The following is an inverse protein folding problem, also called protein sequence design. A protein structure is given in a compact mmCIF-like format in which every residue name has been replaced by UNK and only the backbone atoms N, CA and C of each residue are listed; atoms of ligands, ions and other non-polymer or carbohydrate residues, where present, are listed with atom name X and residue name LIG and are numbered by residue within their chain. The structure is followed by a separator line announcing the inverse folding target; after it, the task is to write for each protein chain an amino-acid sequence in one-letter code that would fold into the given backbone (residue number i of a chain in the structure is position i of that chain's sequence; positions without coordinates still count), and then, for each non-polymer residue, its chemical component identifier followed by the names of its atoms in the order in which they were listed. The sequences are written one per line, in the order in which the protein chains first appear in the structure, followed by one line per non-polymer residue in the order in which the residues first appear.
data_IF_697153068150
#
_entry.id   IF_697153068150
#
_cell.length_a   1.000
_cell.length_b   1.000
_cell.length_c   1.000
_cell.angle_alpha   90.00
_cell.angle_beta   90.00
_cell.angle_gamma   90.00
#
_symmetry.space_group_name_H-M   'P 1'
#
loop_
_entity.id
_entity.type
_entity.pdbx_description
1 polymer ?
#
# COMPACT_ATOMS: atom_id res chain seq x y z
N UNK A 1 14.01 -9.52 20.75
CA UNK A 1 14.35 -10.35 21.49
C UNK A 1 12.54 -10.72 22.36
N UNK A 2 12.58 -11.84 22.71
CA UNK A 2 11.21 -12.76 22.91
C UNK A 2 11.39 -13.08 24.52
N UNK A 3 10.61 -12.53 25.33
CA UNK A 3 10.28 -13.55 27.09
C UNK A 3 9.15 -14.14 26.72
N UNK A 4 9.50 -15.48 27.15
CA UNK A 4 8.05 -16.35 27.49
C UNK A 4 7.59 -15.79 28.95
N UNK A 5 6.86 -15.60 29.51
CA UNK A 5 6.40 -15.20 30.49
C UNK A 5 6.74 -16.60 32.03
N UNK A 6 5.55 -17.39 31.40
CA UNK A 6 5.79 -18.69 32.00
C UNK A 6 7.39 -18.93 32.23
N UNK A 7 7.96 -19.03 31.60
CA UNK A 7 8.97 -20.38 31.94
C UNK A 7 10.56 -19.35 32.15
N UNK A 8 10.48 -17.92 31.53
CA UNK A 8 11.05 -16.79 32.00
C UNK A 8 12.41 -16.69 30.83
N UNK A 9 12.04 -17.38 29.95
CA UNK A 9 13.13 -18.04 28.79
C UNK A 9 13.32 -16.36 28.02
N UNK A 10 14.26 -15.97 27.09
CA UNK A 10 14.70 -15.05 27.31
C UNK A 10 15.06 -15.34 25.89
N UNK A 11 14.93 -15.14 23.80
CA UNK A 11 15.48 -15.32 23.35
C UNK A 11 15.75 -14.24 22.56
N UNK A 12 17.06 -13.71 21.95
CA UNK A 12 17.84 -13.01 21.29
C UNK A 12 17.96 -13.51 20.04
N UNK A 13 16.76 -13.23 18.87
CA UNK A 13 17.08 -13.25 17.34
C UNK A 13 18.35 -12.70 16.91
N UNK A 14 19.41 -12.78 16.18
CA UNK A 14 19.62 -11.59 15.27
C UNK A 14 19.03 -11.78 13.86
N UNK A 15 18.12 -10.41 13.87
CA UNK A 15 17.51 -10.13 12.63
C UNK A 15 17.97 -9.88 11.34
N UNK A 16 19.61 -10.39 11.26
CA UNK A 16 20.52 -10.21 10.34
C UNK A 16 20.26 -11.90 9.52
N UNK A 17 20.26 -12.52 10.47
CA UNK A 17 20.84 -14.33 10.26
C UNK A 17 19.71 -15.06 10.60
N UNK A 18 18.89 -14.67 11.16
CA UNK A 18 18.15 -14.92 11.88
C UNK A 18 18.15 -16.50 13.12
N UNK A 19 19.53 -16.35 13.09
CA UNK A 19 20.11 -17.11 14.25
C UNK A 19 19.74 -16.49 15.76
N UNK A 20 19.46 -17.44 16.59
CA UNK A 20 18.79 -17.21 18.25
C UNK A 20 19.70 -17.49 19.21
N UNK A 21 19.63 -17.04 20.12
CA UNK A 21 20.44 -17.58 21.22
C UNK A 21 19.45 -17.04 22.42
N UNK A 22 19.25 -18.55 23.13
CA UNK A 22 18.15 -18.36 24.08
C UNK A 22 19.18 -18.74 25.67
N UNK A 23 18.13 -18.22 26.68
CA UNK A 23 18.74 -18.37 28.10
C UNK A 23 17.59 -18.25 28.83
N UNK A 24 17.76 -17.83 30.05
CA UNK A 24 16.84 -17.28 31.18
C UNK A 24 17.09 -16.19 31.56
N UNK A 25 16.06 -15.23 32.19
CA UNK A 25 16.77 -14.08 33.14
C UNK A 25 17.39 -14.42 34.15
N UNK A 26 17.70 -15.49 35.28
CA UNK A 26 18.50 -16.07 36.09
C UNK A 26 19.61 -16.66 35.25
N UNK A 27 19.76 -16.70 34.09
CA UNK A 27 21.49 -17.80 33.61
C UNK A 27 21.28 -16.93 31.64
N UNK A 28 21.45 -15.64 31.37
CA UNK A 28 21.55 -15.15 30.31
C UNK A 28 22.42 -16.10 29.34
N UNK A 29 22.01 -16.25 27.82
CA UNK A 29 22.68 -17.10 27.19
C UNK A 29 24.23 -16.59 27.05
N UNK A 30 25.30 -16.97 27.52
CA UNK A 30 26.31 -17.02 27.21
C UNK A 30 27.55 -17.14 26.14
N UNK A 31 26.64 -17.71 24.94
CA UNK A 31 26.95 -17.74 23.39
C UNK A 31 26.83 -16.62 22.92
N UNK A 32 28.26 -15.74 22.72
CA UNK A 32 27.83 -14.86 21.62
C UNK A 32 27.35 -15.22 20.48
N UNK A 33 26.32 -13.95 19.98
CA UNK A 33 25.76 -14.34 18.53
C UNK A 33 27.21 -13.58 17.66
N UNK A 34 27.47 -14.60 16.72
CA UNK A 34 28.28 -14.04 15.56
C UNK A 34 27.70 -12.97 15.58
N UNK A 35 28.88 -11.36 15.52
CA UNK A 35 27.86 -10.59 14.50
C UNK A 35 28.22 -11.07 13.25
N UNK A 36 27.30 -10.72 12.00
CA UNK A 36 27.17 -11.21 10.96
C UNK A 36 28.48 -9.98 10.53
N UNK A 37 29.63 -10.63 9.26
CA UNK A 37 30.79 -10.15 8.60
C UNK A 37 30.55 -8.89 8.27
N UNK A 38 29.03 -8.48 8.23
CA UNK A 38 28.86 -6.62 7.46
C UNK A 38 28.34 -6.34 9.25
N UNK A 39 29.17 -5.11 10.17
CA UNK A 39 28.63 -4.01 11.06
C UNK A 39 27.95 -3.38 10.40
N UNK A 40 26.26 -3.39 9.66
CA UNK A 40 25.92 -2.12 9.13
C UNK A 40 25.25 -1.74 10.30
N UNK A 41 25.60 -1.85 11.50
CA UNK A 41 24.62 -1.60 12.67
C UNK A 41 25.13 0.13 12.54
N UNK A 42 26.02 0.78 12.14
CA UNK A 42 26.11 2.20 12.69
C UNK A 42 25.34 2.55 11.22
N UNK A 43 25.04 2.16 10.34
CA UNK A 43 24.42 2.45 9.17
C UNK A 43 23.07 2.14 9.03
N UNK A 44 22.46 1.29 10.05
CA UNK A 44 21.24 1.22 10.40
C UNK A 44 21.03 2.71 11.34
N UNK A 45 21.43 2.43 12.44
CA UNK A 45 21.17 3.76 13.39
C UNK A 45 21.34 5.31 12.60
N UNK A 46 22.10 5.54 11.83
CA UNK A 46 22.26 6.37 10.64
C UNK A 46 21.28 6.72 9.93
N UNK A 47 20.31 6.03 9.49
CA UNK A 47 19.26 5.32 8.69
C UNK A 47 18.02 5.62 9.57
N UNK A 48 18.40 5.01 10.66
CA UNK A 48 16.87 5.67 11.50
C UNK A 48 17.02 7.23 12.01
N UNK A 49 17.89 7.58 12.85
CA UNK A 49 18.16 8.81 12.76
C UNK A 49 17.56 9.86 11.59
N UNK A 50 17.97 9.44 10.17
CA UNK A 50 17.34 10.11 8.95
C UNK A 50 15.87 10.13 8.85
N UNK A 51 15.46 8.82 9.58
CA UNK A 51 14.21 8.64 8.82
C UNK A 51 13.63 9.85 10.71
N UNK A 52 13.11 9.83 11.71
CA UNK A 52 13.37 10.34 12.91
C UNK A 52 13.27 11.40 12.38
N UNK A 53 14.45 11.69 12.16
CA UNK A 53 14.57 13.72 11.44
C UNK A 53 13.50 14.30 10.61
N UNK A 54 13.25 12.92 9.24
CA UNK A 54 12.59 13.36 8.52
C UNK A 54 10.88 13.54 8.96
N UNK A 55 10.35 12.28 9.92
CA UNK A 55 9.22 12.57 10.54
C UNK A 55 9.38 13.58 11.56
N UNK A 56 10.07 14.32 12.42
CA UNK A 56 9.98 15.35 13.10
C UNK A 56 9.41 16.34 11.89
N UNK A 57 10.25 16.73 10.62
CA UNK A 57 9.99 17.51 10.01
C UNK A 57 8.17 17.51 9.15
N UNK A 58 8.52 16.72 9.03
CA UNK A 58 6.67 16.22 8.63
C UNK A 58 5.56 16.63 9.83
N UNK A 59 6.19 16.90 10.86
CA UNK A 59 5.28 16.79 11.74
C UNK A 59 5.50 18.93 11.84
N UNK A 60 6.03 19.65 11.38
CA UNK A 60 5.85 21.15 11.49
C UNK A 60 4.94 21.61 9.66
N UNK A 61 4.06 20.48 9.17
CA UNK A 61 3.78 20.47 7.99
C UNK A 61 4.40 21.84 7.23
N UNK A 62 5.85 20.96 6.54
CA UNK A 62 6.53 21.53 5.35
C UNK A 62 6.14 22.10 3.99
N UNK A 63 6.29 23.11 3.61
CA UNK A 63 6.27 22.93 2.11
C UNK A 63 6.70 22.18 1.42
N UNK A 64 6.52 21.76 0.41
CA UNK A 64 6.96 20.41 -0.53
C UNK A 64 8.09 21.48 -1.07
N UNK A 65 8.03 22.88 -1.42
CA UNK A 65 9.81 23.22 -2.15
C UNK A 65 10.70 23.67 -0.94
N UNK A 66 10.49 23.47 0.31
CA UNK A 66 11.10 23.45 1.26
C UNK A 66 12.84 23.06 1.17
N UNK A 67 13.56 23.93 1.92
CA UNK A 67 14.91 23.15 1.46
C UNK A 67 15.06 22.70 2.24
N UNK A 68 14.85 22.38 3.34
CA UNK A 68 15.11 21.52 4.62
C UNK A 68 14.38 20.04 4.00
N UNK A 69 12.80 19.81 4.03
CA UNK A 69 12.50 18.82 3.33
C UNK A 69 13.00 18.29 2.28
N UNK A 70 13.53 18.78 0.88
CA UNK A 70 14.88 18.74 -0.15
C UNK A 70 15.81 18.02 0.53
N UNK A 71 16.28 18.62 1.69
CA UNK A 71 17.43 17.75 1.22
C UNK A 71 17.27 16.10 2.29
N UNK A 72 16.52 15.88 2.47
CA UNK A 72 16.21 14.14 2.73
C UNK A 72 16.80 13.79 1.43
N UNK A 73 16.49 13.93 0.28
CA UNK A 73 16.35 13.10 -1.08
C UNK A 73 17.28 13.88 -1.95
N UNK A 74 17.75 12.40 -2.98
CA UNK A 74 18.27 13.01 -4.18
C UNK A 74 17.26 13.93 -5.21
N UNK A 75 17.51 14.96 -4.89
CA UNK A 75 17.20 15.85 -6.08
C UNK A 75 16.88 15.49 -7.52
N UNK A 76 18.03 14.86 -8.05
CA UNK A 76 18.42 14.51 -9.17
C UNK A 76 17.56 13.07 -9.90
N UNK A 77 17.68 12.11 -8.46
CA UNK A 77 17.58 11.24 -9.55
C UNK A 77 16.81 10.42 -8.38
N UNK A 78 15.47 11.23 -7.97
CA UNK A 78 14.41 10.56 -6.84
C UNK A 78 13.35 9.66 -8.05
N UNK A 79 12.68 8.89 -7.35
CA UNK A 79 11.60 8.07 -8.18
C UNK A 79 11.23 7.59 -7.37
N UNK A 80 9.44 7.84 -7.18
CA UNK A 80 8.39 6.67 -6.30
C UNK A 80 7.62 6.31 -7.38
N UNK A 81 7.05 4.77 -7.26
CA UNK A 81 6.30 4.41 -8.02
C UNK A 81 5.99 5.24 -9.89
N UNK A 82 7.55 5.55 -10.34
CA UNK A 82 7.16 6.29 -11.21
C UNK A 82 6.86 7.80 -11.63
N UNK A 83 6.10 8.30 -10.16
CA UNK A 83 6.31 9.55 -9.52
C UNK A 83 7.63 10.48 -9.68
N UNK A 84 8.41 11.58 -10.18
CA UNK A 84 8.91 12.40 -9.34
C UNK A 84 8.86 13.35 -8.02
N UNK A 85 9.99 13.19 -7.71
CA UNK A 85 10.08 14.12 -6.06
C UNK A 85 9.37 15.13 -6.12
N UNK A 86 8.91 15.92 -7.05
CA UNK A 86 7.82 17.45 -6.99
C UNK A 86 6.19 16.41 -6.76
N UNK A 87 6.07 15.58 -7.24
CA UNK A 87 4.96 15.03 -7.21
C UNK A 87 4.71 14.17 -5.98
N UNK A 88 5.68 13.67 -5.58
CA UNK A 88 5.51 12.79 -4.55
C UNK A 88 5.68 13.51 -3.24
N UNK A 89 6.70 14.57 -3.05
CA UNK A 89 6.18 15.82 -1.83
C UNK A 89 5.02 16.16 -1.89
N UNK A 90 4.33 16.89 -3.18
CA UNK A 90 3.25 17.35 -2.95
C UNK A 90 2.26 16.53 -2.75
N UNK A 91 2.03 15.92 -3.13
CA UNK A 91 1.31 14.37 -1.69
C UNK A 91 1.56 14.36 -0.85
N UNK A 92 2.05 13.85 -0.42
CA UNK A 92 2.82 13.78 1.10
C UNK A 92 2.65 14.76 1.73
N UNK A 93 2.56 16.46 1.43
CA UNK A 93 2.53 17.17 2.05
C UNK A 93 1.46 18.13 2.18
N UNK A 94 0.20 17.55 1.04
CA UNK A 94 -0.82 18.33 1.21
C UNK A 94 -2.04 17.38 2.12
N UNK A 95 -1.03 15.90 2.68
CA UNK A 95 -1.80 14.87 3.26
C UNK A 95 -2.06 15.05 4.85
N UNK A 96 -2.62 15.51 5.71
CA UNK A 96 -3.00 16.17 6.96
C UNK A 96 -2.24 15.34 8.03
N UNK A 97 -2.60 13.69 8.15
CA UNK A 97 -2.22 12.91 8.96
C UNK A 97 -0.60 12.36 8.91
N UNK A 98 -0.27 13.01 7.89
CA UNK A 98 1.33 13.21 7.21
C UNK A 98 2.07 14.31 8.41
N UNK A 99 1.74 15.25 7.21
CA UNK A 99 1.80 16.71 7.14
C UNK A 99 1.47 17.73 8.50
N UNK A 100 2.26 17.78 9.75
CA UNK A 100 1.61 18.22 10.46
C UNK A 100 0.80 16.83 11.83
N UNK A 101 0.66 15.80 10.85
CA UNK A 101 -0.18 14.74 12.20
C UNK A 101 1.58 14.05 12.70
N UNK A 102 1.04 12.72 13.38
CA UNK A 102 2.03 12.39 13.66
C UNK A 102 2.87 11.26 12.80
N UNK A 103 3.72 11.03 12.32
CA UNK A 103 4.66 10.16 11.51
C UNK A 103 5.21 9.44 12.07
N UNK A 104 5.79 7.72 12.10
CA UNK A 104 7.02 7.28 12.49
C UNK A 104 7.12 6.11 11.72
N UNK A 105 8.61 6.17 11.85
CA UNK A 105 8.98 4.82 10.60
C UNK A 105 9.64 3.74 11.59
N UNK A 106 9.29 2.44 11.01
CA UNK A 106 9.68 1.33 12.23
C UNK A 106 10.24 -0.03 11.34
N UNK A 107 10.95 -0.62 12.02
CA UNK A 107 10.83 -1.86 11.17
C UNK A 107 11.58 -1.82 10.51
N UNK A 108 12.52 -1.08 10.43
CA UNK A 108 14.10 -1.27 8.88
C UNK A 108 14.78 -2.18 8.90
N UNK A 109 14.20 -2.90 7.83
CA UNK A 109 15.23 -3.58 7.20
C UNK A 109 16.18 -3.08 5.55
N UNK A 110 17.62 -3.68 5.95
CA UNK A 110 18.57 -3.13 4.80
C UNK A 110 18.69 -4.94 3.98
N UNK A 111 18.45 -4.35 3.12
CA UNK A 111 18.67 -5.54 1.90
C UNK A 111 19.83 -5.03 0.63
N UNK A 112 20.23 -5.50 -0.10
CA UNK A 112 21.34 -5.30 -0.95
C UNK A 112 20.49 -4.40 -2.40
N UNK A 113 20.74 -3.08 -2.50
CA UNK A 113 20.47 -2.40 -3.44
C UNK A 113 19.98 -3.49 -5.08
N UNK A 114 18.56 -3.58 -5.39
CA UNK A 114 18.52 -4.62 -6.58
C UNK A 114 19.51 -4.19 -7.66
N UNK A 115 19.94 -5.56 -8.77
CA UNK A 115 20.96 -4.96 -9.35
C UNK A 115 20.21 -4.13 -10.61
N UNK A 116 18.78 -3.65 -10.74
CA UNK A 116 18.52 -2.83 -11.49
C UNK A 116 17.98 -1.27 -12.03
N UNK A 117 18.44 -1.34 -10.05
CA UNK A 117 18.88 -0.35 -9.95
C UNK A 117 20.16 0.83 -10.46
N UNK A 118 20.25 1.65 -11.16
CA UNK A 118 21.48 2.10 -11.60
C UNK A 118 21.51 3.78 -11.15
N UNK A 119 21.09 4.31 -10.26
CA UNK A 119 20.69 5.67 -10.24
C UNK A 119 21.85 6.40 -8.89
N UNK A 120 22.18 5.01 -8.46
CA UNK A 120 23.13 5.14 -6.85
C UNK A 120 24.44 5.96 -7.16
N UNK A 121 25.42 6.73 -6.79
CA UNK A 121 26.29 6.92 -7.41
C UNK A 121 27.85 5.94 -6.76
N UNK A 122 28.01 5.95 -8.10
CA UNK A 122 29.29 4.94 -7.95
C UNK A 122 30.41 5.31 -6.73
N UNK A 123 30.87 4.20 -5.92
CA UNK A 123 31.53 4.64 -4.80
C UNK A 123 30.95 4.59 -3.79
N UNK A 124 29.40 4.66 -3.75
CA UNK A 124 28.60 5.22 -2.00
C UNK A 124 27.98 3.80 -1.78
N UNK A 125 28.04 3.78 -0.53
CA UNK A 125 27.30 3.00 0.26
C UNK A 125 25.90 2.91 0.45
N UNK A 126 25.33 1.72 0.03
CA UNK A 126 23.22 1.56 -0.51
C UNK A 126 22.79 0.69 -0.05
N UNK A 127 21.38 0.79 0.29
CA UNK A 127 21.03 -0.42 1.25
C UNK A 127 19.50 0.22 0.26
N UNK A 128 18.91 -1.27 0.29
CA UNK A 128 17.32 -1.14 0.03
C UNK A 128 16.47 -0.97 1.20
N UNK A 129 15.72 -0.07 1.51
CA UNK A 129 15.25 -0.35 3.06
C UNK A 129 13.53 -0.36 3.05
N UNK A 130 13.71 -1.71 3.60
CA UNK A 130 12.01 -2.24 3.88
C UNK A 130 11.82 -1.30 5.35
N UNK A 131 10.60 -0.42 5.50
CA UNK A 131 10.28 0.16 6.58
C UNK A 131 8.93 0.17 6.40
N UNK A 132 8.29 0.00 7.82
CA UNK A 132 6.68 0.22 8.19
C UNK A 132 6.55 1.80 8.10
N UNK A 133 5.33 2.12 7.57
CA UNK A 133 5.20 4.01 8.38
C UNK A 133 4.03 3.32 9.16
N UNK A 134 4.04 4.58 10.20
CA UNK A 134 3.03 4.84 11.56
C UNK A 134 2.51 6.13 11.10
N UNK A 135 1.72 6.02 10.41
CA UNK A 135 0.47 7.42 10.34
C UNK A 135 0.05 7.37 11.65
N UNK A 136 -0.68 8.09 12.74
CA UNK A 136 -1.14 8.99 14.02
C UNK A 136 -0.97 7.38 15.01
N UNK A 137 0.45 6.81 15.10
CA UNK A 137 1.01 6.01 15.84
C UNK A 137 -0.05 4.37 15.33
N UNK A 138 -0.03 4.50 13.89
CA UNK A 138 -1.22 3.50 13.61
C UNK A 138 -0.58 2.65 12.21
N UNK A 139 0.20 1.55 12.29
CA UNK A 139 0.67 1.07 10.74
C UNK A 139 0.02 0.96 9.60
N UNK A 140 0.26 1.44 8.58
CA UNK A 140 -0.92 1.94 7.39
C UNK A 140 -0.21 0.95 6.57
N UNK A 141 1.02 0.75 6.13
CA UNK A 141 1.69 0.03 4.78
C UNK A 141 3.15 -0.12 5.33
N UNK A 142 3.16 -0.75 4.41
CA UNK A 142 5.04 -1.30 4.22
C UNK A 142 5.74 -0.69 2.58
N UNK A 143 6.74 0.29 2.96
CA UNK A 143 7.56 1.09 1.80
C UNK A 143 8.79 0.37 1.61
N UNK A 144 9.91 0.44 0.58
CA UNK A 144 11.02 0.17 0.25
C UNK A 144 11.73 1.30 -0.11
N UNK A 145 12.60 2.14 0.27
CA UNK A 145 12.99 3.05 -0.39
C UNK A 145 14.32 2.77 -0.67
N UNK A 146 15.54 3.02 -1.64
CA UNK A 146 16.86 3.25 -2.05
C UNK A 146 17.65 4.11 -1.21
N UNK A 147 18.58 4.03 0.01
CA UNK A 147 19.06 4.90 0.53
C UNK A 147 20.55 4.95 0.14
N UNK A 148 20.91 5.84 0.29
CA UNK A 148 22.85 5.49 0.20
C UNK A 148 23.08 6.92 0.95
N UNK A 149 24.74 6.86 1.10
CA UNK A 149 25.16 7.92 1.96
C UNK A 149 26.38 8.47 1.45
N UNK A 150 26.00 10.09 1.16
CA UNK A 150 26.55 10.81 0.50
C UNK A 150 27.50 11.69 2.19
N UNK A 151 28.75 11.25 2.03
CA UNK A 151 29.80 11.89 2.85
C UNK A 151 29.04 12.21 4.65
N UNK A 152 28.22 11.06 4.94
CA UNK A 152 27.97 11.10 6.36
C UNK A 152 26.72 11.32 6.66
N UNK A 153 25.76 11.84 4.91
CA UNK A 153 24.36 12.37 5.50
C UNK A 153 23.69 11.23 4.02
N UNK A 154 22.90 10.49 4.88
CA UNK A 154 21.74 9.53 3.95
C UNK A 154 20.90 10.31 3.05
N UNK A 155 20.74 9.58 1.84
CA UNK A 155 19.99 10.41 1.26
C UNK A 155 18.67 9.39 0.72
N UNK A 156 17.36 9.87 0.35
CA UNK A 156 16.78 8.83 -0.64
C UNK A 156 16.09 9.30 -1.79
N UNK A 157 16.07 7.88 -2.59
CA UNK A 157 16.37 7.98 -3.79
C UNK A 157 14.51 7.36 -3.89
N UNK A 158 13.99 6.93 -2.95
CA UNK A 158 12.50 6.05 -3.39
C UNK A 158 13.08 4.64 -3.78
N UNK A 159 11.68 4.73 -4.44
CA UNK A 159 12.05 2.72 -4.80
C UNK A 159 12.34 2.97 -5.77
N UNK A 160 12.08 3.49 -6.94
CA UNK A 160 13.15 3.90 -8.08
C UNK A 160 12.86 2.87 -9.06
N UNK A 161 11.04 2.33 -8.90
CA UNK A 161 10.14 2.10 -10.18
C UNK A 161 9.96 3.08 -10.77
N UNK A 162 9.68 1.88 -11.80
CA UNK A 162 8.88 3.03 -13.15
C UNK A 162 7.40 3.22 -12.76
N UNK A 163 6.96 2.68 -12.41
CA UNK A 163 5.28 2.31 -12.00
C UNK A 163 5.35 1.72 -10.61
N UNK A 164 3.80 1.77 -9.95
CA UNK A 164 3.47 1.07 -9.23
C UNK A 164 3.12 -0.11 -9.43
N UNK A 165 3.55 -1.29 -8.56
CA UNK A 165 2.93 -2.37 -8.55
C UNK A 165 3.26 -3.18 -7.05
N UNK A 166 1.67 -3.40 -6.26
CA UNK A 166 1.81 -3.79 -4.91
C UNK A 166 0.89 -4.83 -4.88
N UNK A 167 0.75 -5.50 -4.14
CA UNK A 167 -0.15 -6.70 -4.00
C UNK A 167 -0.18 -7.03 -2.38
N UNK A 168 -1.65 -6.81 -1.93
CA UNK A 168 -2.16 -6.77 -0.19
C UNK A 168 -3.11 -7.87 -0.41
N UNK A 169 -3.36 -8.60 0.59
CA UNK A 169 -4.69 -9.47 0.99
C UNK A 169 -5.91 -8.61 1.16
N UNK A 170 -6.74 -8.83 0.96
CA UNK A 170 -7.87 -7.90 0.73
C UNK A 170 -9.25 -8.97 1.32
N UNK A 171 -10.15 -8.15 1.83
CA UNK A 171 -11.27 -8.54 2.47
C UNK A 171 -12.36 -7.61 2.23
N UNK A 172 -13.59 -7.61 1.54
CA UNK A 172 -14.45 -6.96 0.80
C UNK A 172 -15.95 -7.52 1.36
N UNK A 173 -16.59 -6.19 1.80
CA UNK A 173 -18.14 -6.74 2.46
C UNK A 173 -18.93 -5.23 1.00
N UNK A 174 -19.67 -5.89 0.12
CA UNK A 174 -20.19 -5.07 -0.74
C UNK A 174 -21.79 -5.34 -0.56
N UNK A 175 -22.84 -4.55 0.33
CA UNK A 175 -23.96 -4.99 0.51
C UNK A 175 -24.54 -6.16 0.90
N UNK A 176 -23.48 -6.69 1.77
CA UNK A 176 -23.54 -8.07 2.28
C UNK A 176 -22.62 -8.72 1.97
N UNK A 177 -22.88 -8.74 0.59
CA UNK A 177 -21.74 -9.68 -0.08
C UNK A 177 -20.28 -9.51 -0.26
N UNK A 178 -19.94 -10.55 1.02
CA UNK A 178 -18.46 -10.28 1.23
C UNK A 178 -17.66 -11.12 -0.03
N UNK A 179 -16.35 -10.80 0.26
CA UNK A 179 -15.11 -11.46 -0.71
C UNK A 179 -13.66 -11.24 -0.03
N UNK A 180 -13.49 -12.39 -0.45
CA UNK A 180 -11.97 -12.06 0.27
C UNK A 180 -11.00 -12.72 -0.75
N UNK A 181 -9.60 -12.48 -1.02
CA UNK A 181 -8.45 -12.54 -1.77
C UNK A 181 -7.25 -11.37 -2.48
N UNK A 182 -7.00 -11.18 -3.15
CA UNK A 182 -6.08 -10.11 -3.38
C UNK A 182 -5.82 -8.90 -4.16
N UNK A 183 -5.87 -7.47 -3.66
CA UNK A 183 -5.61 -6.70 -4.09
C UNK A 183 -4.40 -6.42 -5.00
N UNK A 184 -4.56 -5.86 -6.23
CA UNK A 184 -3.62 -6.11 -6.93
C UNK A 184 -3.73 -4.37 -7.74
N UNK A 185 -2.46 -3.30 -7.13
CA UNK A 185 -2.64 -2.43 -7.31
C UNK A 185 -1.60 -2.18 -8.30
N UNK A 186 -1.72 -1.80 -9.28
CA UNK A 186 -0.99 -1.20 -10.33
C UNK A 186 -1.09 -0.16 -11.10
N UNK A 187 -0.40 0.65 -11.06
CA UNK A 187 -0.13 1.95 -11.95
C UNK A 187 0.46 2.26 -13.29
N UNK A 188 0.11 2.89 -14.21
CA UNK A 188 0.97 3.29 -15.42
C UNK A 188 2.74 4.66 -14.87
N UNK A 189 2.19 5.24 -13.47
CA UNK A 189 3.00 6.31 -12.95
C UNK A 189 3.66 7.35 -14.69
N UNK A 190 2.34 7.72 -15.19
CA UNK A 190 2.89 8.42 -16.24
C UNK A 190 4.05 8.05 -17.77
N UNK A 191 4.00 6.29 -17.61
CA UNK A 191 5.13 6.02 -18.35
C UNK A 191 4.57 5.31 -19.70
N UNK A 192 2.63 5.20 -19.37
CA UNK A 192 2.49 4.60 -20.34
C UNK A 192 2.44 3.13 -20.45
N UNK A 193 2.42 2.28 -19.52
CA UNK A 193 2.25 0.94 -19.18
C UNK A 193 0.83 0.73 -19.43
N UNK A 194 0.50 -0.27 -20.24
CA UNK A 194 -0.50 -0.98 -20.96
C UNK A 194 -1.45 -2.08 -20.33
N UNK A 195 -0.79 -3.06 -19.76
CA UNK A 195 -1.40 -3.98 -19.19
C UNK A 195 0.24 -4.53 -18.23
N UNK A 196 -0.74 -4.95 -17.31
CA UNK A 196 0.75 -5.85 -16.37
C UNK A 196 0.24 -7.37 -16.40
N UNK A 197 1.33 -8.41 -16.19
CA UNK A 197 0.92 -9.81 -16.05
C UNK A 197 1.20 -10.23 -14.57
N UNK A 198 0.63 -10.60 -13.52
CA UNK A 198 0.73 -11.22 -12.37
C UNK A 198 0.49 -12.62 -11.94
N UNK A 199 2.40 -13.68 -11.47
CA UNK A 199 2.24 -14.60 -11.41
C UNK A 199 2.31 -14.38 -9.80
N UNK A 200 2.12 -16.31 -9.39
CA UNK A 200 3.11 -16.76 -7.98
C UNK A 200 1.85 -16.92 -7.21
N UNK A 201 2.11 -17.49 -6.21
CA UNK A 201 1.45 -18.35 -5.47
C UNK A 201 -0.18 -18.77 -5.34
N UNK A 202 -1.01 -19.31 -5.58
CA UNK A 202 -2.17 -19.30 -5.12
C UNK A 202 -3.00 -18.59 -6.81
N UNK A 203 -2.14 -18.03 -7.35
CA UNK A 203 -2.90 -17.43 -8.78
C UNK A 203 -2.61 -18.01 -10.04
N UNK A 204 -3.85 -18.47 -10.90
CA UNK A 204 -3.56 -19.62 -12.23
C UNK A 204 -1.86 -19.28 -12.99
N UNK A 205 -1.85 -20.71 -13.27
CA UNK A 205 -0.08 -21.08 -13.68
C UNK A 205 -0.10 -20.00 -15.16
N UNK A 206 -1.02 -19.51 -16.15
CA UNK A 206 -0.67 -18.36 -16.69
C UNK A 206 -0.65 -16.77 -16.45
N UNK A 207 -0.86 -16.70 -15.10
CA UNK A 207 -1.04 -15.22 -14.65
C UNK A 207 -2.16 -14.98 -14.46
N UNK A 208 -2.81 -14.09 -14.15
CA UNK A 208 -3.35 -13.07 -13.68
C UNK A 208 -3.13 -11.81 -14.75
N UNK A 209 -4.11 -11.20 -15.33
CA UNK A 209 -4.22 -9.96 -16.60
C UNK A 209 -4.88 -8.99 -15.87
N UNK A 210 -4.32 -7.88 -15.82
CA UNK A 210 -4.40 -5.85 -14.94
C UNK A 210 -4.36 -5.62 -16.66
N UNK A 211 -5.25 -4.85 -16.52
CA UNK A 211 -4.96 -3.42 -17.81
C UNK A 211 -5.75 -1.93 -17.64
N UNK A 212 -4.70 -1.04 -18.44
CA UNK A 212 -5.03 0.20 -18.26
C UNK A 212 -6.62 0.82 -19.39
N UNK A 213 -7.74 1.13 -18.08
CA UNK A 213 -8.59 1.43 -18.85
C UNK A 213 -8.63 2.85 -19.64
N UNK A 214 -7.27 3.20 -19.68
CA UNK A 214 -7.23 4.31 -20.66
C UNK A 214 -7.43 5.69 -19.44
N UNK A 215 -8.03 5.68 -18.13
CA UNK A 215 -7.77 6.77 -17.23
C UNK A 215 -6.55 6.60 -15.96
N UNK A 216 -6.57 7.48 -15.53
CA UNK A 216 -5.50 7.54 -14.23
C UNK A 216 -5.19 6.76 -12.74
N UNK A 217 -6.30 6.00 -13.56
CA UNK A 217 -6.63 4.95 -12.16
C UNK A 217 -5.52 3.84 -12.18
N UNK A 218 -5.91 3.07 -11.25
CA UNK A 218 -4.79 1.81 -11.02
C UNK A 218 -5.76 0.63 -11.99
N UNK A 219 -5.25 -0.16 -12.44
CA UNK A 219 -5.45 -1.12 -13.58
C UNK A 219 -6.32 -2.14 -13.17
N UNK A 220 -7.49 -2.49 -14.10
CA UNK A 220 -8.55 -3.23 -13.82
C UNK A 220 -7.83 -4.60 -14.03
N UNK A 221 -8.63 -5.80 -13.23
CA UNK A 221 -8.34 -7.18 -13.37
C UNK A 221 -9.44 -7.49 -14.96
N UNK A 222 -8.77 -8.24 -15.44
CA UNK A 222 -9.41 -8.86 -16.75
C UNK A 222 -10.09 -10.19 -16.29
N UNK A 223 -11.39 -10.57 -17.50
CA UNK A 223 -11.74 -11.85 -16.93
C UNK A 223 -11.45 -12.82 -17.29
N UNK A 224 -9.96 -12.65 -17.73
CA UNK A 224 -9.18 -13.70 -18.67
C UNK A 224 -7.56 -13.75 -18.33
N UNK A 225 -6.66 -14.54 -19.16
CA UNK A 225 -5.47 -14.73 -18.70
C UNK A 225 -5.13 -13.67 -19.94
N UNK A 226 -3.73 -13.49 -19.79
CA UNK A 226 -2.96 -12.99 -20.54
C UNK A 226 -3.35 -13.11 -22.15
N UNK A 227 -4.04 -14.28 -22.71
CA UNK A 227 -4.10 -14.23 -24.35
C UNK A 227 -5.63 -13.40 -24.50
N UNK A 228 -6.05 -12.98 -23.44
CA UNK A 228 -7.32 -12.15 -23.52
C UNK A 228 -7.18 -10.26 -23.81
N UNK A 229 -5.87 -9.83 -23.60
CA UNK A 229 -5.91 -8.50 -23.79
C UNK A 229 -5.73 -8.26 -25.03
N UNK A 230 -7.06 -7.29 -25.01
CA UNK A 230 -7.01 -6.66 -25.85
C UNK A 230 -7.28 -4.67 -25.90
N UNK A 231 -6.15 -4.54 -25.51
CA UNK A 231 -6.31 -2.55 -25.32
C UNK A 231 -7.30 -2.56 -23.91
N UNK A 232 -7.72 -1.25 -24.36
CA UNK A 232 -8.88 -0.52 -23.68
C UNK A 232 -10.21 -1.75 -24.15
N UNK A 233 -10.46 -1.95 -24.66
CA UNK A 233 -11.53 -3.38 -24.85
C UNK A 233 -11.60 -4.59 -24.07
N UNK A 234 -10.36 -4.47 -23.45
CA UNK A 234 -10.50 -6.01 -22.75
C UNK A 234 -11.64 -6.03 -21.50
N UNK A 235 -12.08 -7.17 -21.91
CA UNK A 235 -13.48 -7.36 -20.87
C UNK A 235 -13.27 -7.53 -19.26
N UNK A 236 -13.30 -6.22 -18.83
CA UNK A 236 -13.66 -6.67 -17.18
C UNK A 236 -13.50 -7.68 -16.57
N UNK A 237 -13.12 -8.44 -15.60
CA UNK A 237 -13.90 -9.85 -14.78
C UNK A 237 -15.06 -9.03 -13.30
N UNK A 238 -15.96 -10.05 -13.73
CA UNK A 238 -17.02 -9.62 -12.42
C UNK A 238 -16.83 -10.25 -11.67
N UNK A 239 -16.50 -9.63 -10.45
CA UNK A 239 -16.44 -9.77 -9.30
C UNK A 239 -17.40 -9.40 -7.96
N UNK A 240 -17.34 -10.58 -6.85
CA UNK A 240 -19.36 -10.62 -6.43
C UNK A 240 -18.88 -9.12 -5.65
N UNK A 241 -17.63 -8.46 -4.88
CA UNK A 241 -17.50 -7.52 -4.29
C UNK A 241 -17.22 -6.20 -5.22
N UNK A 242 -17.50 -6.04 -6.37
CA UNK A 242 -17.00 -5.07 -7.49
C UNK A 242 -16.45 -4.10 -7.41
N UNK A 243 -14.84 -4.64 -7.40
CA UNK A 243 -13.66 -4.41 -6.63
C UNK A 243 -13.39 -4.75 -8.19
N UNK A 244 -12.37 -3.29 -8.83
CA UNK A 244 -12.02 -3.30 -10.18
C UNK A 244 -10.72 -4.15 -10.35
N UNK A 245 -10.22 -4.06 -9.10
CA UNK A 245 -8.51 -4.89 -9.52
C UNK A 245 -8.46 -6.03 -8.37
N UNK A 246 -9.29 -6.43 -7.74
CA UNK A 246 -9.58 -7.67 -6.70
C UNK A 246 -9.74 -9.04 -7.52
N UNK A 247 -8.47 -9.83 -7.17
CA UNK A 247 -8.57 -11.25 -7.76
C UNK A 247 -9.19 -12.06 -6.49
N UNK A 248 -10.27 -12.24 -6.21
CA UNK A 248 -11.06 -13.04 -5.60
C UNK A 248 -10.48 -14.76 -5.43
N UNK A 249 -10.43 -15.14 -4.26
CA UNK A 249 -9.76 -16.58 -3.81
C UNK A 249 -10.37 -17.13 -3.35
N UNK A 250 -10.54 -18.65 -3.84
CA UNK A 250 -11.21 -20.12 -3.04
C UNK A 250 -10.25 -20.28 -1.65
N UNK A 251 -11.22 -20.62 -0.70
CA UNK A 251 -10.21 -21.31 0.34
C UNK A 251 -8.93 -22.30 -0.36
N UNK A 252 -9.37 -23.30 -1.40
CA UNK A 252 -8.64 -23.86 -2.02
C UNK A 252 -7.03 -22.88 -2.62
N UNK A 253 -7.17 -22.51 -2.96
CA UNK A 253 -6.06 -21.32 -3.54
C UNK A 253 -5.62 -20.12 -2.49
N UNK A 254 -5.99 -20.08 -1.04
CA UNK A 254 -5.28 -19.56 -0.35
C UNK A 254 -4.60 -20.55 0.20
N UNK A 255 -5.16 -21.63 0.99
CA UNK A 255 -4.18 -22.79 1.07
C UNK A 255 -3.04 -23.31 0.81
N UNK A 256 -3.26 -23.10 -0.54
CA UNK A 256 -2.27 -23.51 -1.49
C UNK A 256 -1.09 -22.46 -1.54
N UNK A 257 -1.41 -20.95 -0.57
CA UNK A 257 -0.20 -20.32 -0.32
C UNK A 257 0.44 -20.89 1.12
N UNK A 258 1.94 -21.47 1.30
CA UNK A 258 2.21 -22.19 2.03
C UNK A 258 2.99 -21.46 2.98
N UNK A 259 3.53 -20.12 1.74
CA UNK A 259 5.05 -19.32 2.84
C UNK A 259 4.86 -17.86 2.89
N UNK A 260 4.65 -17.14 4.31
CA UNK A 260 4.90 -15.64 4.18
C UNK A 260 6.20 -15.33 4.64
N UNK A 261 6.47 -14.41 4.07
CA UNK A 261 5.78 -13.12 3.09
C UNK A 261 5.85 -13.97 1.64
N UNK A 262 4.94 -14.07 0.96
CA UNK A 262 4.72 -14.70 -0.14
C UNK A 262 5.18 -13.81 -1.36
N UNK A 263 5.92 -14.17 -2.18
CA UNK A 263 6.33 -13.48 -3.39
C UNK A 263 5.86 -13.93 -5.02
N UNK A 264 5.25 -12.67 -5.31
CA UNK A 264 5.31 -12.78 -6.66
C UNK A 264 5.96 -12.27 -7.59
N UNK A 265 5.34 -12.05 -8.86
CA UNK A 265 5.88 -11.48 -10.09
C UNK A 265 4.78 -10.66 -10.78
N UNK A 266 4.96 -9.43 -10.94
CA UNK A 266 4.52 -8.54 -11.77
C UNK A 266 5.25 -7.95 -13.18
N UNK A 267 5.07 -7.98 -14.50
CA UNK A 267 5.31 -7.56 -15.51
C UNK A 267 5.19 -6.87 -15.56
N UNK A 268 5.46 -5.63 -16.21
CA UNK A 268 4.30 -4.33 -16.71
C UNK A 268 5.58 -4.46 -18.34
N UNK A 269 3.86 -4.26 -19.15
CA UNK A 269 3.70 -4.31 -20.76
C UNK A 269 3.41 -3.18 -21.21
N UNK A 270 4.42 -2.69 -22.08
CA UNK A 270 4.09 -1.66 -23.55
C UNK A 270 3.38 -2.18 -24.70
N UNK A 271 2.26 -1.80 -24.99
CA UNK A 271 1.24 -2.45 -26.28
C UNK A 271 2.05 -1.85 -27.57
N UNK A 272 2.53 -2.41 -28.54
CA UNK A 272 3.27 -1.80 -29.31
C UNK A 272 2.41 -1.60 -30.59
N UNK A 273 0.83 -1.83 -30.18
CA UNK A 273 0.11 -1.24 -31.36
C UNK A 273 -0.80 -2.14 -31.90
N UNK A 274 -0.51 -3.82 -31.73
CA UNK A 274 -0.94 -5.04 -32.34
C UNK A 274 -1.73 -5.75 -30.65
N UNK A 275 -3.05 -4.98 -30.78
CA UNK A 275 -3.61 -5.33 -29.30
C UNK A 275 -4.14 -6.97 -29.12
N UNK A 276 -3.93 -7.53 -30.29
CA UNK A 276 -3.70 -9.11 -30.10
C UNK A 276 -2.68 -9.99 -30.54
N UNK A 277 -1.49 -9.32 -30.79
CA UNK A 277 -0.15 -9.94 -30.71
C UNK A 277 0.67 -9.51 -29.50
N UNK A 278 0.86 -10.83 -28.62
CA UNK A 278 1.76 -9.68 -26.68
C UNK A 278 3.02 -10.21 -27.69
N UNK A 279 3.06 -10.41 -28.81
CA UNK A 279 4.74 -11.08 -29.03
C UNK A 279 5.22 -10.20 -29.29
N UNK A 280 5.18 -8.90 -30.00
CA UNK A 280 5.76 -7.70 -30.24
C UNK A 280 5.40 -6.67 -28.94
N UNK A 281 5.04 -6.86 -27.82
CA UNK A 281 5.10 -6.16 -27.09
C UNK A 281 6.34 -6.21 -26.49
N UNK A 282 6.46 -4.97 -25.33
CA UNK A 282 7.75 -4.37 -25.22
C UNK A 282 7.69 -4.60 -23.78
N UNK A 283 8.39 -5.59 -22.76
CA UNK A 283 8.74 -5.57 -21.21
C UNK A 283 9.30 -4.41 -20.54
N UNK A 284 8.50 -3.73 -20.30
CA UNK A 284 9.57 -2.33 -19.29
C UNK A 284 9.91 -2.65 -18.18
N UNK A 285 9.47 -3.66 -17.15
CA UNK A 285 9.56 -3.60 -15.83
C UNK A 285 9.41 -5.30 -15.50
N UNK A 286 9.61 -5.61 -14.12
CA UNK A 286 9.85 -7.18 -13.97
C UNK A 286 9.76 -6.28 -12.14
N UNK A 287 9.08 -6.72 -11.45
CA UNK A 287 8.78 -6.50 -10.27
C UNK A 287 8.73 -8.09 -9.23
N UNK A 288 9.11 -8.14 -7.70
CA UNK A 288 8.66 -8.84 -6.81
C UNK A 288 7.67 -8.11 -5.83
N UNK A 289 6.99 -7.64 -5.76
CA UNK A 289 6.05 -7.85 -4.81
C UNK A 289 5.77 -8.59 -3.88
N UNK A 290 5.93 -8.26 -2.67
CA UNK A 290 6.16 -9.26 -1.31
C UNK A 290 4.22 -9.10 -0.62
N UNK A 291 3.23 -10.24 -0.23
CA UNK A 291 1.94 -10.12 0.12
C UNK A 291 2.55 -11.01 1.21
N UNK A 292 2.46 -9.78 2.67
CA UNK A 292 2.69 -10.26 4.23
C UNK A 292 1.74 -10.97 4.80
N UNK A 293 0.36 -11.27 4.32
CA UNK A 293 -0.44 -12.11 5.47
C UNK A 293 -1.28 -12.70 3.91
N UNK A 294 -1.70 -13.85 4.25
CA UNK A 294 -2.76 -14.23 3.17
C UNK A 294 -3.99 -13.72 3.57
N UNK A 295 -5.11 -13.43 2.29
CA UNK A 295 -6.12 -13.56 2.56
C UNK A 295 -6.92 -14.47 3.47
N UNK A 296 -8.29 -13.53 4.14
CA UNK A 296 -9.08 -14.74 5.38
C UNK A 296 -9.50 -15.79 4.06
N UNK A 297 -10.00 -17.02 5.34
CA UNK A 297 -10.95 -18.17 4.42
C UNK A 297 -12.04 -17.80 5.01
N UNK A 298 -12.86 -17.81 4.40
CA UNK A 298 -14.35 -18.15 3.74
C UNK A 298 -15.22 -18.47 5.71
N UNK A 299 -14.34 -18.89 6.29
CA UNK A 299 -15.02 -19.22 7.79
C UNK A 299 -14.72 -18.32 8.89
N UNK A 300 -13.48 -17.54 8.32
CA UNK A 300 -13.07 -16.13 9.21
C UNK A 300 -13.23 -14.42 8.42
N UNK A 301 -14.25 -14.99 7.34
CA UNK A 301 -14.35 -13.44 6.59
C UNK A 301 -16.17 -13.23 7.33
N UNK A 302 -15.64 -12.53 8.43
CA UNK A 302 -17.54 -12.56 8.69
C UNK A 302 -17.50 -10.70 8.90
N UNK A 303 -19.30 -10.39 9.31
CA UNK A 303 -19.54 -9.09 9.41
C UNK A 303 -18.74 -8.35 10.40
N UNK A 304 -17.91 -9.07 11.50
CA UNK A 304 -17.18 -8.36 12.67
C UNK A 304 -15.93 -7.72 12.00
N UNK A 305 -15.58 -7.94 10.71
CA UNK A 305 -14.48 -7.49 9.97
C UNK A 305 -14.80 -5.61 9.50
N UNK A 306 -15.87 -5.77 8.95
CA UNK A 306 -16.79 -4.65 8.56
C UNK A 306 -17.24 -3.43 9.31
N UNK A 307 -17.10 -2.16 8.97
CA UNK A 307 -17.49 -1.32 9.83
C UNK A 307 -19.29 -1.19 8.85
N UNK A 308 -20.09 -0.47 10.11
CA UNK A 308 -21.03 -0.31 10.12
C UNK A 308 -22.10 0.47 10.38
N UNK A 309 -23.02 0.75 10.09
CA UNK A 309 -23.91 2.22 10.11
C UNK A 309 -23.12 3.85 10.01
N UNK A 310 -22.49 3.25 8.24
CA UNK A 310 -22.02 4.52 7.89
C UNK A 310 -23.03 5.41 7.10
N UNK A 311 -22.65 6.81 8.04
CA UNK A 311 -23.67 7.62 7.97
C UNK A 311 -23.77 9.35 7.65
N UNK A 312 -24.16 10.07 6.82
CA UNK A 312 -23.51 11.32 6.57
C UNK A 312 -24.51 12.55 7.33
N UNK A 313 -24.02 13.75 7.51
CA UNK A 313 -24.81 14.66 8.51
C UNK A 313 -23.86 16.09 8.00
N UNK A 314 -25.00 17.08 7.38
CA UNK A 314 -26.06 16.80 6.27
C UNK A 314 -25.76 15.86 4.74
N UNK A 315 -26.39 15.06 4.47
CA UNK A 315 -26.40 13.72 3.72
C UNK A 315 -25.59 14.30 2.27
N UNK A 316 -24.39 13.75 1.79
CA UNK A 316 -23.94 14.24 0.60
C UNK A 316 -24.35 14.62 -0.43
N UNK A 317 -25.44 14.05 -0.84
CA UNK A 317 -26.90 14.70 -1.93
C UNK A 317 -26.85 16.10 -1.79
N UNK A 318 -27.11 16.46 -0.40
CA UNK A 318 -27.92 17.60 0.12
C UNK A 318 -26.12 18.57 -0.43
N UNK A 319 -25.10 18.09 0.01
CA UNK A 319 -24.13 18.95 -0.03
C UNK A 319 -23.61 19.06 -1.27
N UNK A 320 -23.75 18.84 -2.07
CA UNK A 320 -23.18 18.40 -3.40
C UNK A 320 -23.46 19.67 -4.43
N UNK A 321 -24.99 19.77 -4.23
CA UNK A 321 -25.31 21.07 -5.44
C UNK A 321 -24.53 22.67 -5.24
N UNK A 322 -24.06 22.94 -3.77
CA UNK A 322 -23.27 23.77 -3.43
C UNK A 322 -22.08 23.83 -2.97
N UNK A 323 -21.92 22.77 -3.01
CA UNK A 323 -20.20 22.04 -2.33
C UNK A 323 -20.73 22.22 -0.78
N UNK A 324 -19.76 21.77 0.28
CA UNK A 324 -19.73 22.05 1.47
C UNK A 324 -19.01 21.09 2.44
N UNK A 325 -19.18 21.33 4.00
CA UNK A 325 -18.85 20.26 4.48
C UNK A 325 -19.72 19.20 5.18
N UNK A 326 -19.54 17.91 5.08
CA UNK A 326 -20.39 16.73 5.67
C UNK A 326 -19.30 15.74 6.87
N UNK A 327 -20.23 15.53 7.62
CA UNK A 327 -19.67 14.74 8.97
C UNK A 327 -20.11 13.23 8.44
N UNK A 328 -19.03 12.73 7.90
CA UNK A 328 -19.09 11.11 7.74
C UNK A 328 -19.07 10.73 9.15
N UNK A 329 -20.36 9.28 9.89
CA UNK A 329 -19.87 9.06 10.95
C UNK A 329 -20.08 7.50 10.99
N UNK A 330 -19.76 6.55 11.49
CA UNK A 330 -19.55 5.06 11.76
C UNK A 330 -19.45 3.86 12.84
N UNK A 331 -20.00 3.01 12.95
CA UNK A 331 -19.39 1.95 13.60
C UNK A 331 -18.30 1.17 13.17
N UNK A 332 -17.41 1.16 14.40
CA UNK A 332 -16.37 0.55 14.54
C UNK A 332 -16.46 -1.48 14.06
N UNK A 333 -15.89 -2.02 13.35
CA UNK A 333 -15.40 -3.37 13.68
C UNK A 333 -15.51 -4.00 14.46
N UNK A 334 -15.87 -4.93 15.21
CA UNK A 334 -15.86 -5.85 16.59
C UNK A 334 -14.60 -6.66 16.68
N UNK A 335 -14.27 -7.17 15.32
CA UNK A 335 -13.06 -7.62 15.23
C UNK A 335 -11.47 -6.74 15.67
N UNK A 336 -11.24 -7.41 16.56
CA UNK A 336 -9.76 -6.83 17.29
C UNK A 336 -8.95 -6.75 16.25
N UNK A 337 -7.85 -5.35 16.39
CA UNK A 337 -6.47 -5.46 16.25
C UNK A 337 -6.76 -4.45 14.47
N UNK A 338 -7.65 -3.64 14.37
CA UNK A 338 -7.90 -3.13 13.00
C UNK A 338 -8.22 -1.85 13.24
N UNK A 339 -7.59 -0.74 12.16
CA UNK A 339 -7.25 0.23 12.47
C UNK A 339 -8.15 1.06 11.25
N UNK A 340 -8.77 2.08 11.64
CA UNK A 340 -9.14 3.35 9.95
C UNK A 340 -8.20 3.47 9.58
N UNK A 341 -8.07 3.43 8.39
CA UNK A 341 -7.41 3.90 7.40
C UNK A 341 -7.93 5.43 6.70
N UNK A 342 -8.88 5.04 5.60
CA UNK A 342 -9.11 6.13 4.64
C UNK A 342 -10.71 5.76 5.14
N UNK A 343 -11.20 7.18 4.65
CA UNK A 343 -12.86 7.59 4.13
C UNK A 343 -12.60 7.86 2.53
N UNK A 344 -13.48 7.12 1.84
CA UNK A 344 -13.38 7.38 0.31
C UNK A 344 -15.42 7.75 0.25
N UNK A 345 -15.65 9.00 -0.42
CA UNK A 345 -16.67 9.41 -0.29
C UNK A 345 -16.65 9.69 -2.07
N UNK A 346 -18.14 8.67 -2.81
CA UNK A 346 -18.24 8.75 -4.16
C UNK A 346 -19.73 9.69 -4.22
N UNK A 347 -19.39 10.49 -5.48
CA UNK A 347 -20.44 11.26 -5.83
C UNK A 347 -20.47 11.24 -7.30
N UNK A 348 -21.18 10.72 -8.05
CA UNK A 348 -22.18 9.74 -9.14
C UNK A 348 -23.06 11.02 -9.75
N UNK A 349 -22.36 11.01 -11.19
CA UNK A 349 -23.51 11.82 -12.49
C UNK A 349 -23.73 11.23 -13.53
N UNK A 350 -24.52 11.77 -14.30
CA UNK A 350 -24.31 11.41 -15.78
C UNK A 350 -22.68 10.84 -16.74
N UNK A 351 -22.06 11.71 -16.41
CA UNK A 351 -20.58 11.58 -16.57
C UNK A 351 -19.66 10.93 -16.03
N UNK A 352 -19.82 10.57 -14.91
CA UNK A 352 -19.20 9.32 -13.99
C UNK A 352 -19.10 9.27 -12.46
N UNK A 353 -18.14 8.74 -11.74
CA UNK A 353 -18.01 8.90 -10.36
C UNK A 353 -16.84 9.86 -10.12
N UNK A 354 -16.85 11.04 -9.20
CA UNK A 354 -16.09 11.58 -8.41
C UNK A 354 -15.71 10.82 -6.86
N UNK A 355 -14.16 10.54 -6.76
CA UNK A 355 -14.12 10.11 -5.51
C UNK A 355 -13.47 10.94 -4.59
N UNK A 356 -13.69 11.43 -3.08
CA UNK A 356 -13.29 12.28 -2.48
C UNK A 356 -12.82 11.61 -1.41
N UNK A 357 -11.52 11.58 -1.24
CA UNK A 357 -10.84 10.73 -0.22
C UNK A 357 -10.34 11.30 1.03
N UNK A 358 -9.89 10.97 2.33
CA UNK A 358 -9.47 11.26 3.28
C UNK A 358 -8.58 10.42 3.91
N UNK A 359 -7.53 10.36 4.66
CA UNK A 359 -7.21 9.67 5.77
C UNK A 359 -7.49 9.59 6.56
N UNK A 360 -7.39 8.54 7.89
CA UNK A 360 -7.63 9.11 9.06
C UNK A 360 -6.75 8.16 10.11
N UNK A 361 -7.31 8.75 11.43
CA UNK A 361 -6.57 8.17 12.59
C UNK A 361 -7.55 6.60 12.39
N UNK A 362 -6.34 5.64 13.26
CA UNK A 362 -7.19 4.65 13.48
C UNK A 362 -7.90 3.92 14.09
N UNK A 363 -8.29 4.94 14.94
CA UNK A 363 -9.51 4.73 16.31
C UNK A 363 -10.15 5.70 15.83
N UNK A 364 -10.87 6.35 14.44
CA UNK A 364 -11.57 7.40 13.77
C UNK A 364 -12.88 6.81 13.59
N UNK A 365 -13.85 7.05 14.05
CA UNK A 365 -15.49 6.60 14.36
C UNK A 365 -16.33 7.45 13.72
N UNK A 366 -15.47 8.81 13.38
CA UNK A 366 -15.96 9.76 12.07
C UNK A 366 -14.71 10.39 11.74
N UNK A 367 -15.52 11.56 10.52
CA UNK A 367 -14.22 12.34 9.60
C UNK A 367 -14.93 13.61 8.85
N UNK A 368 -14.56 14.66 8.79
CA UNK A 368 -15.19 15.83 8.18
C UNK A 368 -14.84 16.03 6.68
N UNK A 369 -15.47 15.39 5.27
CA UNK A 369 -15.15 15.55 4.19
C UNK A 369 -15.02 17.14 3.90
N UNK A 370 -14.71 17.61 2.83
CA UNK A 370 -14.98 18.67 2.09
C UNK A 370 -15.57 18.22 0.59
N UNK A 371 -16.84 18.31 0.50
CA UNK A 371 -17.38 17.83 -0.54
C UNK A 371 -17.83 19.03 -2.01
N UNK A 372 -17.18 19.03 -3.02
CA UNK A 372 -16.51 20.12 -3.97
C UNK A 372 -18.25 20.29 -4.40
N UNK A 373 -18.20 20.99 -5.13
CA UNK A 373 -19.37 21.89 -6.22
C UNK A 373 -19.51 20.93 -7.02
N UNK A 374 -20.35 20.52 -7.47
CA UNK A 374 -20.96 19.28 -9.01
C UNK A 374 -21.73 19.91 -9.63
N UNK A 375 -21.41 20.52 -10.76
CA UNK A 375 -21.80 20.55 -11.76
C UNK A 375 -23.18 19.25 -12.41
N UNK A 376 -24.38 19.49 -12.56
CA UNK A 376 -25.33 18.54 -13.06
C UNK A 376 -26.17 17.58 -12.30
N UNK A 377 -27.04 16.93 -12.33
CA UNK A 377 -27.34 16.51 -11.35
C UNK A 377 -27.13 14.97 -11.14
N UNK A 378 -26.74 15.19 -9.63
CA UNK A 378 -26.07 14.15 -8.68
C UNK A 378 -27.16 12.62 -9.44
N UNK A 379 -26.87 11.71 -9.29
CA UNK A 379 -27.24 10.69 -9.45
C UNK A 379 -27.45 9.39 -8.59
N UNK A 380 -26.01 9.48 -7.89
CA UNK A 380 -25.76 8.49 -6.69
C UNK A 380 -24.61 9.21 -5.44
N UNK A 381 -25.06 8.58 -4.51
CA UNK A 381 -23.71 8.69 -3.58
C UNK A 381 -23.43 7.65 -2.62
N UNK A 382 -22.34 7.41 -1.99
CA UNK A 382 -21.68 6.02 -1.42
C UNK A 382 -20.48 6.34 -0.79
N UNK A 383 -20.24 6.59 0.60
CA UNK A 383 -19.18 6.27 1.47
C UNK A 383 -18.77 4.72 1.88
N UNK A 384 -17.60 4.70 2.02
CA UNK A 384 -16.55 3.56 2.15
C UNK A 384 -15.46 4.16 3.34
N UNK A 385 -15.56 2.92 4.59
CA UNK A 385 -14.30 3.05 5.53
C UNK A 385 -13.33 2.01 5.34
N UNK A 386 -12.01 2.28 4.78
CA UNK A 386 -11.20 1.12 4.79
C UNK A 386 -10.39 1.00 6.04
N UNK A 387 -10.16 -0.40 6.53
CA UNK A 387 -9.47 -0.66 7.85
C UNK A 387 -8.63 -1.51 7.60
N UNK A 388 -7.29 -1.11 8.17
CA UNK A 388 -6.22 -2.37 7.85
C UNK A 388 -5.88 -3.07 9.32
N UNK A 389 -5.32 -4.14 9.45
CA UNK A 389 -4.75 -4.77 10.66
C UNK A 389 -3.56 -4.77 10.35
N UNK A 390 -2.90 -5.55 11.61
CA UNK A 390 -0.96 -5.16 11.96
C UNK A 390 -0.34 -5.90 11.40
N UNK A 391 -0.76 -6.44 9.81
CA UNK A 391 -0.32 -7.61 8.80
C UNK A 391 -0.24 -6.42 7.41
N UNK A 392 -1.13 -5.60 7.39
CA UNK A 392 -1.78 -4.50 6.31
C UNK A 392 -2.36 -5.51 5.40
N UNK A 393 -3.30 -5.93 5.79
CA UNK A 393 -4.69 -6.42 5.18
C UNK A 393 -5.48 -5.33 4.61
N UNK A 394 -6.30 -5.52 3.59
CA UNK A 394 -6.58 -4.69 3.07
C UNK A 394 -8.73 -4.95 3.38
N UNK A 395 -9.19 -4.19 4.15
CA UNK A 395 -10.58 -4.72 4.88
C UNK A 395 -11.32 -3.25 4.42
N UNK A 396 -12.37 -3.57 3.45
CA UNK A 396 -13.45 -2.51 2.84
C UNK A 396 -14.17 -2.68 2.95
N UNK A 397 -14.91 -1.93 3.60
CA UNK A 397 -16.45 -1.67 3.54
C UNK A 397 -17.14 -0.76 2.40
N UNK A 398 -17.68 -1.47 1.29
CA UNK A 398 -18.16 -0.57 0.23
C UNK A 398 -19.77 -0.34 0.54
N UNK A 399 -20.24 1.09 0.34
CA UNK A 399 -21.19 1.92 0.60
C UNK A 399 -22.75 1.20 0.95
N UNK A 400 -23.27 1.62 1.68
CA UNK A 400 -24.96 1.52 1.97
C UNK A 400 -25.02 2.36 1.10
N UNK A 401 -25.66 2.10 -0.07
CA UNK A 401 -25.78 2.90 -1.66
C UNK A 401 -27.40 3.45 -1.30
N UNK A 402 -27.45 4.79 -1.37
CA UNK A 402 -28.89 5.65 -1.96
C UNK A 402 -29.36 6.68 -0.38
N UNK A 403 -28.63 8.20 -0.36
CA UNK A 403 -29.09 8.62 0.78
C UNK A 403 -28.51 8.29 1.81
N UNK A 404 -27.40 8.05 2.18
CA UNK A 404 -27.42 7.81 3.80
C UNK A 404 -26.52 8.90 4.10
#
# INVERSE_FOLDING_TARGET
MTIDPTTKAETITNRLDNTSVSGTLSAPPTTPLAAGTTNNVTDLQGITVRFNSFAALMATAPAPTSAALLAFFDQASFKEDGRNLQAFLQEITSNPVIAGGSLAFTDLVLESVPSWVSTVPSGMTAYDVSFTVLQNTTPTERHDFIMYNSQGTWLMLGNQQVAKAAITAFEGDNNSVMCTGMNLNVDDGGVGINYAVVTGPGLPAAGVLLYSSGSNNSFNLAAGDPTTYNGTGTTQATVPCSYSNVFVMSDAQIQSITTLPAVYTVKLYKDNGTVTDLTDDTLVATYNPTMLALPLQSTALTSALFAGNIAASPSVLSAAPTGGTVTVSWTAPTASALYARSLDVFLCNASGCQDINTDLSGTATSAIITVPAAPGTITGDGATVEYVDSVFREIWTSSAGGSF
#
